data_IF_907448567395
#
_entry.id   IF_907448567395
#
_cell.length_a   1.000
_cell.length_b   1.000
_cell.length_c   1.000
_cell.angle_alpha   90.00
_cell.angle_beta   90.00
_cell.angle_gamma   90.00
#
_symmetry.space_group_name_H-M   'P 1'
#
loop_
_entity.id
_entity.type
_entity.pdbx_description
1 polymer ?
#
# COMPACT_ATOMS: atom_id res chain seq x y z
N UNK A 1 25.23 9.05 -25.28
CA UNK A 1 25.57 8.31 -23.94
C UNK A 1 25.50 9.04 -22.91
N UNK A 2 24.51 8.64 -22.24
CA UNK A 2 23.30 9.71 -21.58
C UNK A 2 24.57 9.54 -20.12
N UNK A 3 24.89 11.06 -19.48
CA UNK A 3 25.67 11.21 -18.33
C UNK A 3 24.66 11.19 -17.25
N UNK A 4 23.48 11.35 -17.47
CA UNK A 4 22.29 11.67 -16.64
C UNK A 4 21.91 10.18 -16.38
N UNK A 5 22.51 9.04 -16.85
CA UNK A 5 21.85 7.61 -15.74
C UNK A 5 23.01 7.23 -14.69
N UNK A 6 24.34 7.67 -14.93
CA UNK A 6 25.62 6.95 -13.92
C UNK A 6 25.53 8.11 -12.92
N UNK A 7 24.91 9.70 -13.03
CA UNK A 7 24.46 10.50 -11.87
C UNK A 7 23.55 9.84 -10.82
N UNK A 8 21.95 9.80 -11.64
CA UNK A 8 21.01 8.63 -10.80
C UNK A 8 21.72 7.65 -10.47
N UNK A 9 22.30 6.45 -10.58
CA UNK A 9 22.90 5.50 -10.14
C UNK A 9 23.62 5.65 -9.25
N UNK A 10 24.48 6.49 -8.92
CA UNK A 10 25.65 7.20 -7.81
C UNK A 10 24.41 7.85 -6.95
N UNK A 11 23.67 8.78 -7.33
CA UNK A 11 22.83 8.66 -6.10
C UNK A 11 22.34 7.79 -5.21
N UNK A 12 21.89 6.65 -5.88
CA UNK A 12 20.80 5.52 -5.16
C UNK A 12 21.97 4.88 -3.98
N UNK A 13 23.36 4.68 -4.59
CA UNK A 13 24.25 3.89 -3.95
C UNK A 13 25.00 5.46 -2.65
N UNK A 14 24.76 6.71 -2.87
CA UNK A 14 24.64 7.69 -2.00
C UNK A 14 23.46 7.53 -0.61
N UNK A 15 22.82 7.39 -1.38
CA UNK A 15 21.58 7.19 -0.35
C UNK A 15 21.77 5.94 0.44
N UNK A 16 21.58 4.83 0.11
CA UNK A 16 21.80 3.58 0.97
C UNK A 16 23.19 3.82 1.84
N UNK A 17 24.14 3.79 1.42
CA UNK A 17 25.22 4.10 2.37
C UNK A 17 24.52 5.23 3.99
N UNK A 18 23.62 6.05 3.81
CA UNK A 18 23.00 6.60 4.94
C UNK A 18 22.15 6.08 5.49
N UNK A 19 21.70 5.10 5.24
CA UNK A 19 20.44 4.10 5.76
C UNK A 19 20.76 3.43 7.14
N UNK A 20 20.43 3.41 8.19
CA UNK A 20 20.93 2.67 9.33
C UNK A 20 19.78 2.81 10.22
N UNK A 21 19.21 1.56 10.99
CA UNK A 21 17.91 1.54 12.00
C UNK A 21 17.40 2.75 12.67
N UNK A 22 16.25 3.02 12.62
CA UNK A 22 15.76 3.97 12.71
C UNK A 22 15.73 5.71 12.27
N UNK A 23 17.09 5.55 11.05
CA UNK A 23 16.96 6.81 10.51
C UNK A 23 15.94 6.87 8.97
N UNK A 24 14.55 7.32 9.62
CA UNK A 24 13.13 7.06 8.08
C UNK A 24 13.82 7.74 7.71
N UNK A 25 14.15 9.18 7.98
CA UNK A 25 14.46 10.13 7.03
C UNK A 25 15.77 10.12 5.66
N UNK A 26 16.60 9.35 6.49
CA UNK A 26 17.70 8.40 4.90
C UNK A 26 16.79 7.75 4.75
N UNK A 27 15.80 6.93 5.05
CA UNK A 27 15.17 5.33 4.38
C UNK A 27 14.54 6.35 3.20
N UNK A 28 13.63 7.41 3.29
CA UNK A 28 12.33 8.07 2.35
C UNK A 28 13.40 8.96 1.77
N UNK A 29 14.85 9.20 2.00
CA UNK A 29 15.35 9.81 1.02
C UNK A 29 15.69 8.29 -0.44
N UNK A 30 16.54 7.76 0.36
CA UNK A 30 17.15 6.38 -0.78
C UNK A 30 15.32 5.53 -1.41
N UNK A 31 14.52 5.41 -0.98
CA UNK A 31 13.18 5.55 -1.77
C UNK A 31 13.00 6.72 -3.10
N UNK A 32 13.22 7.89 -2.60
CA UNK A 32 13.22 8.71 -3.61
C UNK A 32 13.78 8.51 -4.82
N UNK A 33 15.40 8.46 -4.14
CA UNK A 33 16.48 7.94 -5.39
C UNK A 33 16.49 6.93 -5.73
N UNK A 34 15.56 5.77 -5.17
CA UNK A 34 15.26 4.63 -6.13
C UNK A 34 13.77 5.13 -7.06
N UNK A 35 12.79 5.98 -6.65
CA UNK A 35 11.81 6.07 -8.19
C UNK A 35 12.24 7.07 -8.96
N UNK A 36 13.45 7.45 -8.85
CA UNK A 36 13.83 8.45 -9.91
C UNK A 36 15.53 7.56 -10.21
N UNK A 37 15.95 6.41 -9.75
CA UNK A 37 16.70 5.87 -10.49
C UNK A 37 17.20 4.81 -10.95
N UNK A 38 18.08 3.85 -11.54
CA UNK A 38 18.09 2.50 -11.78
C UNK A 38 18.83 1.92 -10.96
N UNK A 39 18.88 0.40 -11.12
CA UNK A 39 19.55 -0.65 -10.43
C UNK A 39 19.59 -1.47 -11.61
N UNK A 40 20.51 -2.55 -11.08
CA UNK A 40 20.79 -3.64 -12.13
C UNK A 40 20.36 -5.02 -11.46
N UNK A 41 19.26 -5.26 -11.55
CA UNK A 41 18.50 -6.56 -11.33
C UNK A 41 19.49 -7.89 -12.25
N UNK A 42 19.41 -8.51 -11.23
CA UNK A 42 20.63 -9.96 -10.95
C UNK A 42 19.74 -10.81 -11.78
N UNK A 43 20.06 -11.53 -12.68
CA UNK A 43 19.24 -12.44 -13.49
C UNK A 43 19.89 -13.92 -13.03
N UNK A 44 18.94 -14.36 -12.70
CA UNK A 44 19.05 -16.09 -12.27
C UNK A 44 19.53 -16.96 -13.80
N UNK A 45 18.33 -16.16 -14.58
CA UNK A 45 18.11 -17.12 -15.68
C UNK A 45 17.53 -16.48 -16.96
N UNK A 46 18.01 -16.59 -18.09
CA UNK A 46 17.59 -15.91 -19.66
C UNK A 46 19.15 -14.83 -19.45
N UNK A 47 18.14 -13.83 -20.37
CA UNK A 47 19.26 -12.25 -20.38
C UNK A 47 18.04 -11.06 -20.76
N UNK A 48 18.35 -10.22 -20.52
CA UNK A 48 17.73 -8.81 -20.62
C UNK A 48 16.38 -8.94 -21.82
N UNK A 49 14.99 -8.97 -21.42
CA UNK A 49 13.96 -8.74 -22.49
C UNK A 49 13.79 -10.14 -22.91
N UNK A 50 14.13 -11.27 -22.58
CA UNK A 50 14.20 -12.36 -23.44
C UNK A 50 12.57 -12.98 -22.29
N UNK A 51 11.96 -14.14 -22.62
CA UNK A 51 10.68 -14.57 -22.27
C UNK A 51 10.91 -15.57 -21.09
N UNK A 52 12.43 -16.12 -21.28
CA UNK A 52 13.29 -16.76 -20.00
C UNK A 52 13.83 -16.16 -18.86
N UNK A 53 13.70 -14.67 -19.16
CA UNK A 53 14.36 -13.87 -17.66
C UNK A 53 13.58 -14.23 -16.50
N UNK A 54 14.60 -14.31 -15.92
CA UNK A 54 14.22 -14.82 -14.34
C UNK A 54 14.71 -13.71 -13.37
N UNK A 55 14.43 -13.31 -12.33
CA UNK A 55 15.32 -12.26 -11.27
C UNK A 55 15.91 -13.94 -10.01
N UNK A 56 16.53 -13.49 -9.59
CA UNK A 56 16.86 -14.27 -8.20
C UNK A 56 16.18 -14.20 -6.97
N UNK A 57 15.47 -15.00 -6.29
CA UNK A 57 15.09 -15.00 -5.24
C UNK A 57 15.39 -15.17 -3.97
N UNK A 58 15.18 -14.64 -3.43
CA UNK A 58 15.39 -14.73 -1.38
C UNK A 58 14.61 -14.64 -0.42
N UNK A 59 14.15 -15.84 0.39
CA UNK A 59 13.21 -15.68 1.47
C UNK A 59 14.00 -14.90 2.58
N UNK A 60 13.45 -14.29 3.55
CA UNK A 60 14.02 -13.19 4.57
C UNK A 60 12.77 -12.79 5.13
N UNK A 61 12.81 -13.81 6.62
CA UNK A 61 11.64 -13.38 7.99
C UNK A 61 10.08 -13.60 6.78
N UNK A 62 10.34 -14.28 6.26
CA UNK A 62 8.68 -14.74 5.14
C UNK A 62 8.82 -13.20 4.24
N UNK A 63 9.39 -12.97 3.82
CA UNK A 63 9.42 -11.90 2.52
C UNK A 63 10.55 -12.48 1.27
N UNK A 64 9.58 -12.06 0.36
CA UNK A 64 10.50 -12.54 -0.78
C UNK A 64 10.96 -11.23 -1.49
N UNK A 65 12.53 -11.23 -1.60
CA UNK A 65 13.16 -10.43 -2.46
C UNK A 65 13.78 -10.42 -3.39
N UNK A 66 14.40 -9.81 -4.43
CA UNK A 66 14.57 -9.99 -5.80
C UNK A 66 16.32 -9.28 -5.48
N UNK A 67 17.07 -10.40 -6.10
CA UNK A 67 18.85 -9.46 -5.85
C UNK A 67 19.42 -8.48 -6.62
N UNK A 68 19.57 -7.18 -6.35
CA UNK A 68 20.07 -6.23 -7.33
C UNK A 68 21.30 -5.54 -6.99
N UNK A 69 21.58 -4.48 -7.54
CA UNK A 69 23.00 -3.22 -7.16
C UNK A 69 22.57 -2.36 -7.78
N UNK A 70 23.63 -1.70 -6.97
CA UNK A 70 23.18 -0.10 -6.73
C UNK A 70 24.15 0.70 -7.98
N UNK A 71 25.42 0.38 -8.74
CA UNK A 71 26.21 0.10 -9.70
C UNK A 71 26.80 -0.53 -10.11
N UNK A 72 27.23 -0.40 -11.37
CA UNK A 72 28.46 -1.47 -12.34
C UNK A 72 30.11 -1.40 -10.95
N UNK A 73 30.11 -0.97 -10.35
CA UNK A 73 31.01 -0.72 -9.31
C UNK A 73 30.77 -2.60 -8.48
N UNK A 74 29.17 -1.95 -8.06
CA UNK A 74 28.92 -2.89 -7.07
C UNK A 74 28.70 -4.46 -7.80
N UNK A 75 28.26 -4.22 -9.26
CA UNK A 75 27.72 -5.60 -9.95
C UNK A 75 29.45 -6.43 -10.16
N UNK A 76 30.56 -5.58 -10.64
CA UNK A 76 31.80 -5.76 -10.37
C UNK A 76 32.29 -6.53 -9.49
N UNK A 77 31.97 -6.32 -8.05
CA UNK A 77 32.36 -6.31 -6.44
C UNK A 77 31.62 -7.12 -6.06
N UNK A 78 30.44 -8.04 -6.63
CA UNK A 78 29.42 -8.72 -6.45
C UNK A 78 30.06 -10.39 -6.54
N UNK A 79 30.83 -10.29 -8.02
CA UNK A 79 31.29 -11.64 -8.71
C UNK A 79 30.23 -12.29 -9.45
N UNK A 80 28.79 -11.62 -9.82
CA UNK A 80 28.11 -11.90 -10.37
C UNK A 80 28.56 -12.20 -11.94
N UNK A 81 28.13 -13.62 -12.54
CA UNK A 81 28.89 -13.79 -14.00
C UNK A 81 27.83 -14.11 -14.57
N UNK A 82 26.52 -13.79 -14.24
CA UNK A 82 25.03 -14.35 -14.94
C UNK A 82 24.88 -12.94 -15.61
N UNK A 83 24.06 -13.18 -16.39
CA UNK A 83 23.13 -12.05 -17.33
C UNK A 83 22.65 -11.14 -16.05
N UNK A 84 22.23 -9.98 -16.46
CA UNK A 84 21.68 -8.81 -15.45
C UNK A 84 20.98 -7.74 -16.65
N UNK A 85 19.96 -7.00 -16.09
CA UNK A 85 19.45 -6.22 -16.83
C UNK A 85 19.40 -4.72 -15.98
N UNK A 86 19.48 -3.87 -16.58
CA UNK A 86 18.93 -2.28 -15.73
C UNK A 86 17.91 -1.71 -15.85
N UNK A 87 17.34 -1.62 -15.09
CA UNK A 87 15.95 -1.42 -14.90
C UNK A 87 15.56 -0.10 -13.87
N UNK A 88 14.72 0.76 -14.43
CA UNK A 88 14.34 1.85 -13.95
C UNK A 88 13.78 1.73 -12.47
N UNK A 89 13.98 1.91 -11.02
CA UNK A 89 13.05 1.65 -9.88
C UNK A 89 11.94 2.12 -9.53
N UNK A 90 11.12 2.64 -10.70
CA UNK A 90 9.23 2.92 -10.58
C UNK A 90 9.10 1.07 -11.57
N UNK A 91 9.73 0.62 -12.36
CA UNK A 91 9.41 0.33 -13.68
C UNK A 91 9.58 -1.07 -12.67
N UNK A 92 10.76 -1.78 -12.20
CA UNK A 92 10.68 -2.90 -11.47
C UNK A 92 9.54 -2.52 -10.17
N UNK A 93 9.43 -1.62 -9.47
CA UNK A 93 8.46 -1.88 -8.33
C UNK A 93 7.22 -1.91 -8.61
N UNK A 94 6.52 -1.28 -10.15
CA UNK A 94 5.43 -2.13 -10.56
C UNK A 94 5.24 -3.44 -11.21
N UNK A 95 6.78 -3.80 -11.50
CA UNK A 95 6.56 -5.26 -11.79
C UNK A 95 6.37 -6.26 -10.11
N UNK A 96 7.55 -6.19 -8.95
CA UNK A 96 7.67 -6.86 -8.67
C UNK A 96 6.86 -6.88 -7.22
N UNK A 97 5.49 -5.70 -6.70
CA UNK A 97 5.33 -5.31 -5.47
C UNK A 97 3.94 -6.26 -5.71
N UNK A 98 2.69 -6.42 -7.22
CA UNK A 98 1.73 -7.29 -7.27
C UNK A 98 1.38 -8.45 -6.73
N UNK A 99 3.28 -9.02 -6.76
CA UNK A 99 3.75 -10.49 -6.01
C UNK A 99 4.20 -10.29 -5.07
N UNK A 100 3.76 -9.10 -4.57
CA UNK A 100 4.46 -9.26 -2.63
C UNK A 100 5.72 -9.25 -2.96
N UNK A 101 6.72 -9.05 -3.81
CA UNK A 101 8.26 -9.18 -3.82
C UNK A 101 9.01 -8.48 -3.15
N UNK A 102 9.65 -7.85 -2.82
CA UNK A 102 10.36 -6.89 -2.52
C UNK A 102 12.17 -6.66 -3.53
N UNK A 103 12.90 -5.77 -3.26
CA UNK A 103 14.18 -5.94 -3.71
C UNK A 103 15.17 -6.03 -2.88
N UNK A 104 16.49 -6.14 -2.58
CA UNK A 104 17.88 -6.45 -1.68
C UNK A 104 18.75 -5.84 -2.85
N UNK A 105 19.14 -4.91 -2.20
CA UNK A 105 20.05 -3.72 -2.60
C UNK A 105 21.19 -4.33 -2.03
N UNK A 106 22.78 -4.72 -2.73
CA UNK A 106 23.86 -5.14 -2.48
C UNK A 106 24.11 -5.89 -1.39
N UNK A 107 23.36 -7.33 -1.68
CA UNK A 107 23.00 -8.36 -0.80
C UNK A 107 24.59 -8.63 -0.49
N UNK A 108 25.74 -8.72 -1.30
CA UNK A 108 27.06 -8.60 -1.15
C UNK A 108 28.08 -8.00 -0.29
N UNK A 109 27.26 -6.96 0.12
CA UNK A 109 27.97 -5.36 0.69
C UNK A 109 27.95 -6.50 2.00
N UNK A 110 29.10 -6.18 2.64
CA UNK A 110 29.39 -6.25 4.15
C UNK A 110 28.60 -6.31 5.27
N UNK A 111 27.73 -6.68 5.71
CA UNK A 111 26.33 -6.13 6.74
C UNK A 111 25.46 -6.84 6.06
N UNK A 112 25.04 -7.21 4.87
CA UNK A 112 24.38 -7.88 4.36
C UNK A 112 23.49 -7.09 3.57
N UNK A 113 23.33 -6.18 3.13
CA UNK A 113 22.73 -5.00 1.82
C UNK A 113 21.24 -4.32 2.34
N UNK A 114 20.67 -4.15 1.91
CA UNK A 114 19.75 -3.33 2.45
C UNK A 114 18.09 -4.17 2.03
N UNK A 115 17.27 -4.77 2.66
CA UNK A 115 16.14 -4.58 1.95
C UNK A 115 14.91 -3.64 2.22
N UNK A 116 14.26 -3.38 0.48
CA UNK A 116 13.28 -2.70 -0.05
C UNK A 116 11.86 -3.73 0.21
N UNK A 117 11.02 -3.54 1.31
CA UNK A 117 10.02 -4.79 1.44
C UNK A 117 9.01 -4.16 -0.23
N UNK A 118 7.96 -4.61 -0.61
CA UNK A 118 7.09 -4.50 -1.76
C UNK A 118 6.10 -3.59 -1.28
N UNK A 119 5.94 -3.54 -0.33
CA UNK A 119 5.04 -2.18 0.46
C UNK A 119 5.70 -0.84 -0.06
N UNK A 120 7.20 -0.74 0.38
CA UNK A 120 7.64 0.55 -0.18
C UNK A 120 7.90 0.51 -1.50
N UNK A 121 7.94 -0.77 -2.24
CA UNK A 121 8.12 -0.92 -3.54
C UNK A 121 6.80 0.00 -4.29
N UNK A 122 5.55 -0.87 -3.57
CA UNK A 122 3.95 -0.22 -3.77
C UNK A 122 3.73 1.44 -3.75
N UNK A 123 4.93 1.95 -2.88
CA UNK A 123 4.99 3.25 -2.73
C UNK A 123 5.42 4.09 -4.08
N UNK A 124 6.69 3.23 -4.04
CA UNK A 124 7.55 3.72 -5.36
C UNK A 124 6.34 4.12 -6.54
N UNK A 125 6.07 2.64 -6.84
CA UNK A 125 5.21 2.55 -7.78
C UNK A 125 4.07 3.52 -8.07
N UNK A 126 3.33 3.75 -6.92
CA UNK A 126 1.95 4.82 -6.69
C UNK A 126 2.28 6.15 -6.86
N UNK A 127 3.58 6.27 -5.73
CA UNK A 127 3.50 8.02 -5.68
C UNK A 127 4.34 7.79 -4.27
N UNK A 128 5.56 8.13 -3.74
CA UNK A 128 5.56 8.24 -2.52
C UNK A 128 5.21 9.43 -1.34
N UNK A 129 4.24 10.43 -2.50
CA UNK A 129 3.73 11.60 -1.97
C UNK A 129 2.17 11.07 -1.54
N UNK A 130 1.60 10.42 -2.36
CA UNK A 130 0.35 10.23 -2.07
C UNK A 130 0.10 8.85 -0.97
N UNK A 131 1.42 8.50 -0.32
CA UNK A 131 0.90 7.27 0.97
C UNK A 131 2.19 7.65 1.90
N UNK A 132 1.93 7.33 3.50
CA UNK A 132 2.35 7.61 4.53
C UNK A 132 3.74 6.69 4.50
N UNK A 133 4.57 7.34 4.79
CA UNK A 133 6.13 6.87 4.81
C UNK A 133 5.70 6.15 6.15
N UNK A 134 6.57 4.72 6.45
CA UNK A 134 6.56 3.63 7.01
C UNK A 134 7.78 3.81 8.21
N UNK A 135 7.87 3.09 9.06
CA UNK A 135 6.92 2.15 9.54
C UNK A 135 5.20 2.91 10.15
N UNK A 136 3.94 2.18 10.01
CA UNK A 136 2.74 2.77 10.36
C UNK A 136 2.66 2.22 11.36
N UNK A 137 2.30 2.95 12.74
CA UNK A 137 1.22 2.56 13.89
C UNK A 137 -0.11 2.18 13.70
N UNK A 138 -0.81 1.37 13.53
CA UNK A 138 -2.06 2.07 13.43
C UNK A 138 -3.02 0.99 14.70
N UNK A 139 -4.38 2.45 14.96
CA UNK A 139 -4.77 1.78 16.19
C UNK A 139 -6.34 2.03 16.02
N UNK A 140 -7.48 1.83 16.82
CA UNK A 140 -8.52 2.43 16.61
C UNK A 140 -8.62 3.72 17.17
N UNK A 141 -9.69 4.72 16.18
CA UNK A 141 -9.14 6.17 16.44
C UNK A 141 -10.15 6.29 18.31
N UNK A 142 -9.13 7.14 19.08
CA UNK A 142 -8.88 7.62 20.44
C UNK A 142 -9.80 8.99 20.43
N UNK A 143 -10.19 9.76 18.88
CA UNK A 143 -10.58 10.81 19.31
C UNK A 143 -12.30 11.14 19.50
N UNK A 144 -12.78 11.55 20.00
CA UNK A 144 -14.29 11.92 19.94
C UNK A 144 -14.63 12.63 19.14
N UNK A 145 -15.35 12.27 17.66
CA UNK A 145 -15.35 13.37 16.69
C UNK A 145 -17.45 12.79 16.53
N UNK A 146 -18.26 12.79 17.18
CA UNK A 146 -19.65 12.29 16.69
C UNK A 146 -20.24 12.67 15.98
N UNK A 147 -19.93 14.15 15.58
CA UNK A 147 -20.77 14.86 14.41
C UNK A 147 -20.53 14.42 12.56
N UNK A 148 -19.03 14.29 13.14
CA UNK A 148 -18.27 14.11 11.69
C UNK A 148 -19.27 12.48 11.59
N UNK A 149 -18.98 11.54 12.48
CA UNK A 149 -19.15 10.46 12.08
C UNK A 149 -20.85 10.09 11.52
N UNK A 150 -21.69 11.45 12.78
CA UNK A 150 -23.52 10.92 12.56
C UNK A 150 -23.23 11.64 10.89
N UNK A 151 -22.62 12.70 10.71
CA UNK A 151 -22.67 13.15 9.06
C UNK A 151 -22.78 12.24 8.22
N UNK A 152 -21.13 11.65 8.30
CA UNK A 152 -20.48 10.60 7.56
C UNK A 152 -21.60 9.48 7.02
N UNK A 153 -22.43 8.83 8.52
CA UNK A 153 -23.45 7.81 8.83
C UNK A 153 -24.61 8.44 7.60
N UNK A 154 -25.14 9.29 7.93
CA UNK A 154 -26.17 10.05 7.07
C UNK A 154 -26.00 10.09 5.74
N UNK A 155 -24.92 11.18 5.21
CA UNK A 155 -24.94 10.95 3.75
C UNK A 155 -24.41 9.33 2.77
N UNK A 156 -23.61 8.39 3.76
CA UNK A 156 -23.56 6.87 3.47
C UNK A 156 -24.95 6.27 3.24
N UNK A 157 -25.91 6.77 3.80
CA UNK A 157 -27.29 5.99 4.10
C UNK A 157 -27.81 6.30 2.17
N UNK A 158 -27.51 7.93 1.67
CA UNK A 158 -28.08 8.04 0.58
C UNK A 158 -27.09 7.65 -0.45
N UNK A 159 -25.69 7.26 -0.64
CA UNK A 159 -24.81 6.67 -1.19
C UNK A 159 -24.59 5.01 -1.40
N UNK A 160 -25.67 4.81 -2.29
CA UNK A 160 -26.10 3.20 -2.74
C UNK A 160 -24.79 2.65 -2.89
N UNK A 161 -23.38 3.31 -3.67
CA UNK A 161 -22.40 2.58 -3.64
C UNK A 161 -21.56 1.83 -2.47
N UNK A 162 -21.91 2.60 -1.52
CA UNK A 162 -21.30 2.19 -0.02
C UNK A 162 -22.15 1.07 0.35
N UNK A 163 -21.27 0.21 0.72
CA UNK A 163 -21.46 -1.37 1.19
C UNK A 163 -21.41 -1.24 3.19
N UNK A 164 -20.43 -0.80 3.37
CA UNK A 164 -19.69 -0.19 4.83
C UNK A 164 -18.60 0.38 4.99
N UNK A 165 -18.71 1.29 6.05
CA UNK A 165 -17.48 2.26 6.67
C UNK A 165 -16.67 1.13 7.63
N UNK A 166 -14.79 1.75 7.64
CA UNK A 166 -14.70 1.40 8.82
C UNK A 166 -13.53 2.70 9.36
N UNK A 167 -13.14 2.86 10.51
CA UNK A 167 -12.16 3.87 10.90
C UNK A 167 -11.33 3.39 11.13
N UNK A 168 -9.46 3.76 10.79
CA UNK A 168 -8.46 3.75 11.99
C UNK A 168 -7.51 4.98 12.04
N UNK A 169 -6.93 5.24 13.14
CA UNK A 169 -6.05 6.43 13.80
C UNK A 169 -4.92 5.66 13.03
N UNK A 170 -3.82 6.54 12.17
CA UNK A 170 -2.42 5.94 11.52
C UNK A 170 -1.64 7.10 11.85
N UNK A 171 -0.84 6.53 12.44
CA UNK A 171 0.64 7.26 13.05
C UNK A 171 1.85 6.81 11.62
N UNK A 172 1.82 7.84 10.70
CA UNK A 172 3.73 7.41 10.29
C UNK A 172 4.47 7.40 11.53
N UNK A 173 6.03 6.69 10.74
CA UNK A 173 6.78 7.20 11.29
C UNK A 173 7.42 8.65 10.81
N UNK A 174 7.47 9.14 9.65
CA UNK A 174 7.52 10.88 9.19
C UNK A 174 6.21 11.47 8.44
N UNK A 175 5.77 12.43 9.03
CA UNK A 175 4.64 13.41 8.92
C UNK A 175 3.51 13.56 9.97
N UNK A 176 2.15 13.65 9.60
CA UNK A 176 1.63 13.55 10.83
C UNK A 176 0.10 12.61 10.80
N UNK A 177 0.00 12.49 12.09
CA UNK A 177 -0.72 11.33 12.33
C UNK A 177 -2.20 11.44 11.82
N UNK A 178 -2.82 10.97 11.34
CA UNK A 178 -4.36 11.14 10.58
C UNK A 178 -5.58 10.29 10.82
N UNK A 179 -7.51 10.47 11.21
CA UNK A 179 -8.11 9.56 10.70
C UNK A 179 -8.16 9.39 9.32
N UNK A 180 -7.99 7.69 9.30
CA UNK A 180 -8.53 7.25 7.79
C UNK A 180 -9.87 6.62 7.80
N UNK A 181 -10.72 6.69 7.20
CA UNK A 181 -11.94 6.24 6.50
C UNK A 181 -11.90 5.16 5.49
N UNK A 182 -12.15 3.73 5.84
CA UNK A 182 -12.40 2.72 5.01
C UNK A 182 -13.70 2.95 4.64
N UNK A 183 -13.32 3.16 2.82
CA UNK A 183 -14.47 2.77 2.22
C UNK A 183 -14.83 1.45 1.37
N UNK A 184 -15.60 0.59 1.94
CA UNK A 184 -16.34 -0.81 1.25
C UNK A 184 -17.36 -0.45 0.30
N UNK A 185 -16.94 -0.26 -1.23
CA UNK A 185 -18.03 -0.07 -2.28
C UNK A 185 -18.08 -1.54 -3.02
N UNK A 186 -19.86 -1.64 -2.77
CA UNK A 186 -19.75 -2.78 -3.94
C UNK A 186 -19.42 -3.38 -5.05
N UNK A 187 -19.20 -2.15 -5.64
CA UNK A 187 -18.28 -2.15 -7.30
C UNK A 187 -17.56 -1.09 -7.12
N UNK A 188 -16.09 -1.15 -7.81
CA UNK A 188 -15.73 -0.27 -8.34
C UNK A 188 -15.32 0.71 -9.24
N UNK A 189 -16.77 1.00 -10.42
CA UNK A 189 -16.95 1.62 -11.38
C UNK A 189 -16.81 2.98 -11.03
N UNK A 190 -16.45 3.87 -12.23
CA UNK A 190 -15.98 5.13 -11.84
C UNK A 190 -17.12 6.22 -11.36
N UNK A 191 -18.47 5.69 -11.67
CA UNK A 191 -19.99 6.13 -10.88
C UNK A 191 -20.03 5.88 -9.44
N UNK A 192 -19.71 4.63 -9.19
CA UNK A 192 -19.59 4.08 -7.62
C UNK A 192 -18.39 5.43 -7.14
N UNK A 193 -16.97 4.82 -7.36
CA UNK A 193 -15.90 5.70 -6.50
C UNK A 193 -16.60 7.66 -6.74
N UNK A 194 -17.23 8.16 -7.89
CA UNK A 194 -17.38 9.60 -7.81
C UNK A 194 -18.57 9.85 -6.63
N UNK A 195 -19.81 9.15 -6.42
CA UNK A 195 -20.48 9.28 -5.58
C UNK A 195 -19.88 8.73 -4.33
N UNK A 196 -18.96 7.79 -4.04
CA UNK A 196 -18.10 7.67 -2.37
C UNK A 196 -17.46 9.16 -2.45
N UNK A 197 -16.52 9.71 -3.41
CA UNK A 197 -15.56 10.83 -3.56
C UNK A 197 -17.17 11.59 -3.01
N UNK A 198 -18.13 12.25 -3.61
CA UNK A 198 -18.82 13.59 -3.82
C UNK A 198 -19.31 13.47 -2.16
N UNK A 199 -19.72 11.97 -1.86
CA UNK A 199 -20.52 11.93 -0.17
C UNK A 199 -19.36 12.77 0.75
N UNK A 200 -17.57 11.85 0.72
CA UNK A 200 -16.99 12.27 1.61
C UNK A 200 -16.50 13.75 1.44
N UNK A 201 -16.77 14.35 0.45
CA UNK A 201 -16.77 16.42 -0.29
C UNK A 201 -17.76 16.55 0.86
N UNK A 202 -18.97 15.97 1.22
CA UNK A 202 -20.02 16.88 1.69
C UNK A 202 -20.10 16.75 3.45
N UNK A 203 -19.22 15.28 3.96
CA UNK A 203 -18.77 15.08 5.60
C UNK A 203 -18.03 15.54 5.61
N UNK A 204 -16.42 15.99 5.35
CA UNK A 204 -15.42 16.56 5.67
C UNK A 204 -15.49 18.09 6.43
N UNK A 205 -16.92 18.62 5.85
CA UNK A 205 -16.99 19.92 6.74
C UNK A 205 -17.64 19.83 8.28
N UNK A 206 -17.95 18.98 8.45
CA UNK A 206 -18.03 18.56 10.25
C UNK A 206 -16.89 18.03 10.80
N UNK A 207 -15.63 17.67 10.01
CA UNK A 207 -14.46 17.28 10.81
C UNK A 207 -14.15 18.58 11.16
N UNK A 208 -13.61 18.57 12.99
CA UNK A 208 -13.29 19.60 13.29
C UNK A 208 -11.26 20.15 12.74
N UNK A 209 -11.40 21.21 12.74
CA UNK A 209 -10.50 22.40 12.32
C UNK A 209 -8.85 21.67 12.71
N UNK A 210 -7.55 21.05 11.93
CA UNK A 210 -6.63 20.93 12.13
C UNK A 210 -6.37 19.27 12.25
N UNK A 211 -8.07 18.40 12.20
CA UNK A 211 -7.16 17.43 11.70
C UNK A 211 -7.35 16.53 10.83
N UNK A 212 -6.36 15.97 10.32
CA UNK A 212 -6.08 15.37 9.07
C UNK A 212 -7.29 13.91 8.90
N UNK A 213 -8.07 13.96 7.51
CA UNK A 213 -8.73 12.66 7.38
C UNK A 213 -8.14 12.38 6.22
N UNK A 214 -8.27 11.45 5.68
CA UNK A 214 -7.85 10.43 4.35
C UNK A 214 -9.18 9.24 4.36
N UNK A 215 -9.01 8.73 3.29
CA UNK A 215 -9.25 7.80 2.72
C UNK A 215 -9.31 6.80 2.24
N UNK A 216 -9.34 5.20 2.50
CA UNK A 216 -8.78 3.96 1.72
C UNK A 216 -9.91 3.01 1.08
N UNK A 217 -9.57 2.62 -0.02
CA UNK A 217 -10.41 2.05 -0.34
C UNK A 217 -10.16 0.33 -0.05
N UNK A 218 -11.40 -0.29 0.56
CA UNK A 218 -11.68 -1.33 1.27
C UNK A 218 -11.25 -2.56 0.33
N UNK A 219 -11.13 -2.59 -1.29
CA UNK A 219 -10.93 -3.27 -2.31
C UNK A 219 -9.36 -3.58 -2.16
N UNK A 220 -8.97 -2.36 -2.22
CA UNK A 220 -6.87 -2.40 -1.90
C UNK A 220 -6.45 -3.80 -1.38
N UNK A 221 -6.04 -4.53 -1.90
CA UNK A 221 -5.47 -5.51 -1.03
C UNK A 221 -3.59 -5.71 -0.58
N UNK A 222 -3.56 -4.79 -1.33
CA UNK A 222 -2.16 -4.18 -1.31
C UNK A 222 -1.77 -3.10 -0.11
N UNK A 223 -2.67 -2.56 0.52
CA UNK A 223 -3.25 -1.09 1.35
C UNK A 223 -2.88 -1.55 2.86
N UNK A 224 -1.74 -1.22 3.54
CA UNK A 224 -1.63 -2.10 4.85
C UNK A 224 -2.55 -0.92 5.56
N UNK A 225 -2.92 -0.11 5.45
CA UNK A 225 -4.07 0.50 6.19
C UNK A 225 -5.44 -0.41 6.19
N UNK A 226 -5.73 -0.62 4.63
CA UNK A 226 -6.81 -1.77 4.55
C UNK A 226 -6.98 -3.23 4.94
N UNK A 227 -5.44 -3.43 4.87
CA UNK A 227 -5.31 -4.86 5.57
C UNK A 227 -5.58 -4.82 6.68
N UNK A 228 -5.07 -3.91 7.93
CA UNK A 228 -5.04 -3.61 9.23
C UNK A 228 -6.81 -3.56 9.58
N UNK A 229 -7.53 -2.21 8.60
CA UNK A 229 -8.67 -2.18 8.79
C UNK A 229 -9.81 -3.69 8.76
N UNK A 230 -9.53 -4.62 7.89
CA UNK A 230 -10.08 -5.45 7.45
C UNK A 230 -9.82 -6.58 8.61
N UNK A 231 -8.84 -6.78 9.01
CA UNK A 231 -8.09 -7.97 10.21
C UNK A 231 -8.58 -7.25 11.42
N UNK A 232 -8.69 -5.97 11.98
CA UNK A 232 -8.65 -5.19 13.18
C UNK A 232 -9.80 -4.64 13.65
N UNK A 233 -10.72 -4.16 12.09
CA UNK A 233 -11.46 -2.79 12.94
C UNK A 233 -12.97 -3.50 12.61
N UNK A 234 -13.78 -3.34 13.49
CA UNK A 234 -15.35 -3.16 13.08
C UNK A 234 -16.03 -1.99 12.23
N UNK A 235 -16.63 -2.34 11.43
CA UNK A 235 -17.54 -1.32 10.83
C UNK A 235 -18.44 -0.30 11.24
N UNK A 236 -18.04 0.82 11.46
CA UNK A 236 -19.12 1.97 12.23
C UNK A 236 -20.46 2.47 11.13
N UNK A 237 -20.25 1.85 9.95
CA UNK A 237 -21.67 1.94 9.38
C UNK A 237 -21.47 0.57 8.45
N UNK A 238 -23.13 0.44 8.14
CA UNK A 238 -23.04 -1.13 7.16
C UNK A 238 -24.29 -0.96 6.71
N UNK A 239 -25.03 -1.10 5.61
CA UNK A 239 -25.76 -1.10 4.98
C UNK A 239 -26.80 -2.39 5.34
N UNK A 240 -26.32 -3.18 5.37
CA UNK A 240 -27.02 -4.84 5.23
C UNK A 240 -27.08 -4.77 7.14
N UNK A 241 -26.32 -4.40 8.28
CA UNK A 241 -26.77 -4.23 9.54
C UNK A 241 -28.07 -3.22 9.40
N UNK A 242 -28.23 -2.37 8.59
CA UNK A 242 -29.10 -1.17 8.77
C UNK A 242 -30.61 -1.91 7.63
N UNK A 243 -30.40 -2.46 7.11
CA UNK A 243 -31.85 -3.09 5.94
C UNK A 243 -33.07 -3.68 7.19
N UNK A 244 -34.02 -3.31 6.83
CA UNK A 244 -35.37 -3.63 7.47
C UNK A 244 -35.00 -5.16 7.60
N UNK A 245 -35.00 -5.65 8.43
CA UNK A 245 -35.36 -7.07 8.34
C UNK A 245 -36.13 -7.66 7.54
N UNK A 246 -36.32 -8.46 6.67
CA UNK A 246 -37.36 -8.88 5.40
C UNK A 246 -38.17 -9.57 6.75
N UNK A 247 -39.36 -9.29 5.91
CA UNK A 247 -40.18 -9.87 6.50
C UNK A 247 -40.34 -11.55 6.45
N UNK A 248 -40.24 -12.36 7.74
CA UNK A 248 -39.80 -13.89 7.69
C UNK A 248 -40.95 -13.76 7.17
N UNK A 249 -41.45 -14.79 5.63
CA UNK A 249 -42.78 -15.16 5.64
C UNK A 249 -42.76 -16.64 6.30
N UNK A 250 -43.57 -17.05 7.53
CA UNK A 250 -43.95 -17.49 7.98
C UNK A 250 -44.97 -18.55 7.32
N UNK A 251 -44.03 -19.54 7.06
CA UNK A 251 -44.98 -21.02 6.47
C UNK A 251 -45.91 -21.39 7.50
N UNK A 252 -47.17 -21.09 7.36
CA UNK A 252 -48.39 -21.58 7.62
C UNK A 252 -48.34 -23.10 7.65
N UNK A 253 -48.77 -24.11 8.34
CA UNK A 253 -48.79 -25.42 8.32
C UNK A 253 -50.63 -25.11 8.41
N UNK A 254 -51.33 -25.74 7.21
CA UNK A 254 -52.84 -25.83 7.23
C UNK A 254 -52.90 -26.93 8.85
N UNK A 255 -54.11 -26.33 9.42
CA UNK A 255 -54.87 -26.95 10.12
C UNK A 255 -55.09 -28.15 9.75
N UNK A 256 -54.81 -29.85 10.44
CA UNK A 256 -55.06 -30.68 10.61
C UNK A 256 -57.01 -31.16 10.64
N UNK A 257 -57.78 -30.90 9.61
CA UNK A 257 -59.11 -31.24 9.89
C UNK A 257 -59.10 -32.73 10.07
N UNK A 258 -59.62 -32.58 11.54
CA UNK A 258 -59.84 -34.26 11.86
C UNK A 258 -61.64 -34.51 11.41
N UNK A 259 -61.54 -35.54 10.73
CA UNK A 259 -62.96 -36.58 10.52
C UNK A 259 -63.09 -37.65 9.75
#
# INVERSE_FOLDING_TARGET
MSASGTAAAGQVEHMLRQVTPGRYDAYEALLQALAGGRIWMLLWQGQAGSPDAQYGNMEVDGLGYAPCVTSAQELSASGWNRAHELVDGRDIARTLFPDRWGIWLNPHAPGGGVGIPWLDLRRIATGLDRMPAGPLRLTEPAIEIPQFYALLTQNAHHTPAIRSLRRAWVQPALGVPYLTIGLDLYDTSPPSVDAARAMMQQSVSAVPEGLPVSTVAMSDEYDPVAMWLRANARPFYDREAHAPAAPVAGYGYPPQSAY
#
